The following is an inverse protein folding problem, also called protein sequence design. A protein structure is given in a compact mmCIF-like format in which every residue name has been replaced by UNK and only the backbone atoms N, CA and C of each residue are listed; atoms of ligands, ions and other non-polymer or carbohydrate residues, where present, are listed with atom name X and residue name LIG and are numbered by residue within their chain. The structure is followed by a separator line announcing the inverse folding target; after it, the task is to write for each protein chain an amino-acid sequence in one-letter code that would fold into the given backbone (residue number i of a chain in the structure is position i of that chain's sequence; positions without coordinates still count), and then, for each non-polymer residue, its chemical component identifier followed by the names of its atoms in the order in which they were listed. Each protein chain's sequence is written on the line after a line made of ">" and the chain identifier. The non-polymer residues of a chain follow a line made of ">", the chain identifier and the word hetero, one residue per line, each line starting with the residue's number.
data_IF_977574341662
#
_entry.id   IF_977574341662
#
_cell.length_a   1.000
_cell.length_b   1.000
_cell.length_c   1.000
_cell.angle_alpha   90.00
_cell.angle_beta   90.00
_cell.angle_gamma   90.00
#
_symmetry.space_group_name_H-M   'P 1'
#
loop_
_entity.id
_entity.type
_entity.pdbx_description
1 polymer ?
#
# COMPACT_ATOMS: atom_id res chain seq x y z
N UNK A 1 8.98 -10.87 -21.56
CA UNK A 1 8.09 -9.80 -21.17
C UNK A 1 7.66 -11.13 -19.77
N UNK A 2 8.37 -12.10 -18.87
CA UNK A 2 8.16 -12.69 -18.14
C UNK A 2 8.70 -11.97 -16.85
N UNK A 3 10.17 -11.38 -16.98
CA UNK A 3 10.35 -10.64 -15.95
C UNK A 3 9.99 -9.42 -15.45
N UNK A 4 8.89 -8.93 -15.84
CA UNK A 4 8.45 -7.34 -15.84
C UNK A 4 7.04 -8.44 -14.72
N UNK A 5 6.51 -9.48 -15.32
CA UNK A 5 5.77 -10.22 -14.50
C UNK A 5 5.72 -10.29 -12.76
N UNK A 6 7.15 -10.74 -12.77
CA UNK A 6 7.91 -11.55 -11.82
C UNK A 6 8.17 -9.96 -10.69
N UNK A 7 8.35 -8.95 -11.30
CA UNK A 7 9.35 -7.62 -10.68
C UNK A 7 8.01 -6.81 -9.72
N UNK A 8 6.45 -6.96 -10.73
CA UNK A 8 5.53 -6.44 -9.55
C UNK A 8 5.39 -7.24 -8.93
N UNK A 9 4.75 -8.35 -8.77
CA UNK A 9 4.51 -9.11 -8.19
C UNK A 9 5.01 -9.52 -6.75
N UNK A 10 6.35 -9.47 -6.79
CA UNK A 10 7.51 -9.65 -5.84
C UNK A 10 7.40 -8.17 -4.48
N UNK A 11 7.23 -6.54 -5.76
CA UNK A 11 7.03 -5.47 -4.95
C UNK A 11 5.61 -5.05 -4.51
N UNK A 12 4.77 -5.93 -5.36
CA UNK A 12 3.40 -6.21 -4.44
C UNK A 12 3.66 -6.91 -3.19
N UNK A 13 3.69 -8.00 -3.33
CA UNK A 13 3.51 -8.18 -1.63
C UNK A 13 4.40 -8.23 -0.75
N UNK A 14 5.71 -7.43 -1.28
CA UNK A 14 5.98 -6.28 -0.13
C UNK A 14 4.98 -5.28 0.53
N UNK A 15 4.84 -4.46 -0.25
CA UNK A 15 3.14 -3.57 0.19
C UNK A 15 2.43 -3.81 0.79
N UNK A 16 2.39 -5.36 0.58
CA UNK A 16 0.52 -5.95 1.27
C UNK A 16 1.04 -6.50 2.30
N UNK A 17 2.39 -7.12 2.72
CA UNK A 17 2.64 -7.23 4.18
C UNK A 17 3.56 -6.14 5.11
N UNK A 18 3.91 -4.86 4.48
CA UNK A 18 3.89 -3.65 5.21
C UNK A 18 2.38 -3.48 5.69
N UNK A 19 1.20 -3.47 4.64
CA UNK A 19 -0.09 -2.86 4.87
C UNK A 19 -0.42 -3.84 6.14
N UNK A 20 -0.59 -5.09 5.65
CA UNK A 20 -0.97 -6.20 6.68
C UNK A 20 -0.64 -6.01 8.33
N UNK A 21 0.57 -5.63 8.17
CA UNK A 21 1.12 -5.46 9.48
C UNK A 21 0.48 -4.52 10.34
N UNK A 22 -0.02 -2.96 9.81
CA UNK A 22 -0.18 -1.99 10.27
C UNK A 22 -1.71 -2.27 10.25
N UNK A 23 -2.31 -3.20 9.17
CA UNK A 23 -3.88 -3.54 9.54
C UNK A 23 -4.16 -4.19 10.67
N UNK A 24 -2.85 -5.37 11.14
CA UNK A 24 -3.41 -5.89 12.34
C UNK A 24 -2.53 -5.32 13.58
N UNK A 25 -2.43 -4.21 14.04
CA UNK A 25 -1.12 -3.86 14.78
C UNK A 25 -2.14 -3.02 15.73
N UNK A 26 -3.12 -3.62 16.81
CA UNK A 26 -3.42 -3.35 17.74
C UNK A 26 -3.10 -1.63 18.33
N UNK A 27 -1.56 -1.24 18.43
CA UNK A 27 -1.44 -0.46 18.53
C UNK A 27 -1.63 1.20 17.82
N UNK A 28 -2.01 0.64 16.43
CA UNK A 28 -2.35 1.71 15.70
C UNK A 28 -3.87 1.82 15.70
N UNK A 29 -4.48 3.10 15.40
CA UNK A 29 -5.80 3.38 15.27
C UNK A 29 -6.85 3.00 14.19
N UNK A 30 -8.08 2.62 14.93
CA UNK A 30 -9.11 2.03 14.06
C UNK A 30 -9.23 2.49 12.36
N UNK A 31 -9.00 3.55 12.32
CA UNK A 31 -9.68 4.52 11.30
C UNK A 31 -8.36 3.91 10.18
N UNK A 32 -7.20 4.24 10.59
CA UNK A 32 -5.91 3.93 10.20
C UNK A 32 -5.95 2.33 9.31
N UNK A 33 -6.01 1.41 10.15
CA UNK A 33 -6.05 -0.02 10.16
C UNK A 33 -6.70 -0.15 9.21
N UNK A 34 -8.19 0.43 9.20
CA UNK A 34 -9.29 0.08 8.05
C UNK A 34 -8.38 0.32 6.57
N UNK A 35 -8.03 1.63 6.40
CA UNK A 35 -7.48 1.93 4.93
C UNK A 35 -6.28 1.30 4.38
N UNK A 36 -5.17 0.79 5.97
CA UNK A 36 -3.97 0.33 5.25
C UNK A 36 -4.50 -1.16 4.75
N UNK A 37 -5.80 -1.41 5.45
CA UNK A 37 -6.41 -2.89 4.95
C UNK A 37 -6.86 -2.64 3.29
N UNK A 38 -7.81 -1.68 3.45
CA UNK A 38 -8.22 -1.34 1.59
C UNK A 38 -7.03 -1.19 0.75
N UNK A 39 -6.51 -0.40 1.33
CA UNK A 39 -5.24 -0.11 0.31
C UNK A 39 -4.29 -1.53 -0.31
N UNK A 40 -4.47 -2.72 1.00
CA UNK A 40 -3.95 -4.06 0.87
C UNK A 40 -4.91 -4.64 -0.30
N UNK A 41 -6.24 -4.71 -0.02
CA UNK A 41 -7.14 -5.10 -1.16
C UNK A 41 -7.42 -4.47 -2.35
N UNK A 42 -7.19 -3.39 -2.30
CA UNK A 42 -7.00 -2.71 -3.86
C UNK A 42 -5.82 -3.18 -4.54
N UNK A 43 -4.64 -3.89 -4.15
CA UNK A 43 -3.47 -4.20 -5.36
C UNK A 43 -3.94 -5.62 -5.83
N UNK A 44 -5.07 -6.34 -5.15
CA UNK A 44 -5.92 -7.63 -5.79
C UNK A 44 -7.00 -7.42 -7.07
N UNK A 45 -7.30 -6.12 -6.91
CA UNK A 45 -8.22 -5.73 -7.89
C UNK A 45 -7.93 -6.31 -9.21
N UNK A 46 -8.65 -7.44 -9.96
CA UNK A 46 -8.27 -7.59 -11.45
C UNK A 46 -8.88 -7.19 -12.13
N UNK A 47 -9.51 -6.24 -11.91
CA UNK A 47 -10.39 -4.88 -12.80
C UNK A 47 -9.17 -4.15 -13.35
N UNK A 48 -8.55 -4.04 -12.17
CA UNK A 48 -7.74 -2.86 -13.07
C UNK A 48 -6.00 -3.23 -13.25
N UNK A 49 -5.21 -2.54 -14.12
CA UNK A 49 -3.65 -2.71 -14.76
C UNK A 49 -2.95 -2.67 -13.08
N UNK A 50 -1.84 -3.30 -12.64
CA UNK A 50 -0.72 -2.86 -12.01
C UNK A 50 -0.55 -1.43 -11.54
N UNK A 51 -0.60 -0.85 -12.28
CA UNK A 51 -0.45 1.12 -12.04
C UNK A 51 -1.57 1.67 -11.71
N UNK A 52 -2.90 1.26 -12.20
CA UNK A 52 -3.77 1.32 -11.62
C UNK A 52 -4.17 1.17 -10.36
N UNK A 53 -4.11 -0.13 -9.87
CA UNK A 53 -4.19 -0.57 -8.32
C UNK A 53 -3.42 -0.11 -7.58
N UNK A 54 -2.18 0.51 -8.08
CA UNK A 54 -0.60 0.89 -7.49
C UNK A 54 -1.36 2.36 -7.14
N UNK A 55 -2.13 3.20 -7.87
CA UNK A 55 -1.94 4.44 -7.61
C UNK A 55 -2.92 4.54 -7.15
N UNK A 56 -4.14 4.02 -6.76
CA UNK A 56 -5.81 3.40 -5.78
C UNK A 56 -4.90 3.46 -4.82
N UNK A 57 -3.93 2.52 -4.20
CA UNK A 57 -3.39 2.16 -3.03
C UNK A 57 -2.71 3.50 -2.43
N UNK A 58 -2.18 4.32 -3.50
CA UNK A 58 -1.14 5.25 -2.59
C UNK A 58 -2.20 6.72 -2.40
N UNK A 59 -3.50 6.88 -3.29
CA UNK A 59 -4.06 7.97 -2.93
C UNK A 59 -5.06 7.73 -1.44
N UNK A 60 -5.26 6.16 -1.41
CA UNK A 60 -5.87 5.89 -0.14
C UNK A 60 -4.70 6.17 1.23
N UNK A 61 -3.43 5.74 1.15
CA UNK A 61 -2.70 6.23 1.85
C UNK A 61 -2.19 7.71 2.43
N UNK A 62 -2.23 8.07 1.34
CA UNK A 62 -2.45 9.57 1.17
C UNK A 62 -3.27 10.28 2.04
N UNK A 63 -4.56 9.92 1.78
CA UNK A 63 -5.58 10.69 2.74
C UNK A 63 -5.64 10.40 4.51
N UNK A 64 -4.89 8.79 4.86
CA UNK A 64 -4.65 8.84 5.95
C UNK A 64 -3.37 9.37 6.57
N UNK A 65 -1.82 9.62 5.86
CA UNK A 65 -1.07 9.92 6.40
C UNK A 65 -1.05 11.01 7.15
N UNK A 66 -1.88 12.20 7.02
CA UNK A 66 -2.53 13.37 7.01
C UNK A 66 -3.04 13.06 8.70
N UNK A 67 -3.68 12.15 9.02
CA UNK A 67 -4.44 12.04 10.86
C UNK A 67 -3.64 12.77 11.78
N UNK A 68 -3.61 13.56 12.81
CA UNK A 68 -3.15 13.72 14.09
C UNK A 68 -3.27 12.70 14.70
N UNK A 69 -3.87 11.66 14.66
CA UNK A 69 -3.40 10.46 15.73
C UNK A 69 -2.57 9.46 15.21
N UNK A 70 -2.26 9.44 14.10
CA UNK A 70 -1.12 8.32 13.14
C UNK A 70 0.10 8.18 14.07
N UNK A 71 0.08 7.38 14.30
CA UNK A 71 1.58 6.25 14.74
C UNK A 71 3.22 7.24 13.84
N UNK A 72 3.60 7.52 14.71
CA UNK A 72 5.13 7.74 13.73
C UNK A 72 5.81 6.85 13.11
N UNK A 73 6.09 5.68 14.05
CA UNK A 73 6.49 4.30 13.24
C UNK A 73 5.40 4.13 12.23
N UNK A 74 4.22 3.68 12.19
CA UNK A 74 3.17 3.60 10.99
C UNK A 74 3.17 4.54 9.95
N UNK A 75 3.23 5.87 10.05
CA UNK A 75 3.75 6.49 8.87
C UNK A 75 4.97 6.34 8.10
N UNK A 76 6.30 6.47 9.13
CA UNK A 76 6.91 5.76 7.95
C UNK A 76 6.81 4.15 7.43
N UNK A 77 6.58 3.57 7.79
CA UNK A 77 5.89 2.19 7.18
C UNK A 77 5.02 2.33 5.97
N UNK A 78 3.94 3.48 6.14
CA UNK A 78 3.15 4.06 5.06
C UNK A 78 4.03 4.89 3.96
N UNK A 79 4.83 5.38 4.27
CA UNK A 79 5.94 6.32 3.39
C UNK A 79 6.69 4.98 2.67
N UNK A 80 7.31 4.09 3.25
CA UNK A 80 8.18 2.78 2.39
C UNK A 80 6.92 2.25 1.35
N UNK A 81 5.71 1.81 1.95
CA UNK A 81 4.90 1.09 0.87
C UNK A 81 4.71 2.07 -0.12
N UNK A 82 4.20 3.59 0.04
CA UNK A 82 4.25 4.53 -1.49
C UNK A 82 5.52 4.44 -2.20
N UNK A 83 6.44 4.29 -1.26
CA UNK A 83 7.94 4.72 -2.18
C UNK A 83 7.74 3.33 -3.14
N UNK A 84 7.38 2.32 -2.79
CA UNK A 84 7.31 1.07 -3.36
C UNK A 84 6.43 1.10 -4.67
N UNK A 85 4.62 1.77 -4.17
CA UNK A 85 3.57 1.57 -5.32
C UNK A 85 4.18 2.84 -6.26
N UNK A 86 4.76 3.72 -5.85
CA UNK A 86 5.61 4.29 -7.01
C UNK A 86 6.38 4.12 -7.63
N UNK A 87 6.90 2.80 -7.56
CA UNK A 87 7.88 2.38 -8.96
C UNK A 87 7.00 1.42 -9.18
N UNK A 88 5.85 0.56 -8.87
CA UNK A 88 4.61 -0.05 -9.59
C UNK A 88 4.52 0.63 -10.69
N UNK A 89 3.71 1.65 -10.30
CA UNK A 89 2.98 3.09 -11.15
C UNK A 89 3.34 3.25 -12.00
N UNK A 90 4.91 3.53 -12.09
CA UNK A 90 5.82 4.21 -13.09
C UNK A 90 6.86 3.27 -13.80
N UNK A 91 6.57 2.20 -13.70
CA UNK A 91 7.00 0.64 -14.44
C UNK A 91 6.04 0.18 -15.60
N UNK A 92 5.14 1.36 -15.73
CA UNK A 92 4.07 0.62 -17.42
C UNK A 92 4.70 1.39 -18.51
#
# INVERSE_FOLDING_TARGET
>A
MVESAQDWEAKRQNVVQILENIANDMGTPRNIRRIAKAAADALFDERYTPAVRAANAIEMIEEIINDPNMPVFTRTQLWMAISILETIRSSS
#
